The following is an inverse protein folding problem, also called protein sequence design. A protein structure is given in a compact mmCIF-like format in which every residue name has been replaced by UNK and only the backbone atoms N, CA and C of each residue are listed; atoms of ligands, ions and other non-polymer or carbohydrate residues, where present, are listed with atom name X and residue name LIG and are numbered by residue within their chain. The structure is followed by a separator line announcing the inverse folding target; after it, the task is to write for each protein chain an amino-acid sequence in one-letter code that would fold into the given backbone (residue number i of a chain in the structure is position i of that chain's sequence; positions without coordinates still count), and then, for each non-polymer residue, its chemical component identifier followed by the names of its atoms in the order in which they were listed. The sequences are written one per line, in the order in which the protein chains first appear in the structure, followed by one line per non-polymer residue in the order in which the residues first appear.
data_IF_865729475245
#
_entry.id   IF_865729475245
#
_cell.length_a   1.000
_cell.length_b   1.000
_cell.length_c   1.000
_cell.angle_alpha   90.00
_cell.angle_beta   90.00
_cell.angle_gamma   90.00
#
_symmetry.space_group_name_H-M   'P 1'
#
loop_
_entity.id
_entity.type
_entity.pdbx_description
1 polymer ?
#
# COMPACT_ATOMS: atom_id res chain seq x y z
N UNK A 1 10.76 22.82 -17.45
CA UNK A 1 11.93 22.03 -16.20
C UNK A 1 11.57 20.43 -16.98
N UNK A 2 13.47 20.05 -16.36
CA UNK A 2 13.46 18.71 -16.66
C UNK A 2 13.49 17.80 -16.13
N UNK A 3 13.48 16.63 -15.69
CA UNK A 3 14.44 15.55 -14.99
C UNK A 3 15.80 15.44 -15.17
N UNK A 4 16.54 16.19 -14.46
CA UNK A 4 18.86 15.32 -14.08
C UNK A 4 18.59 14.79 -13.30
N UNK A 5 17.74 13.63 -12.11
CA UNK A 5 18.40 12.72 -11.41
C UNK A 5 17.47 12.30 -10.85
N UNK A 6 17.56 11.25 -10.76
CA UNK A 6 16.58 10.02 -9.83
C UNK A 6 17.42 9.65 -9.04
N UNK A 7 16.99 9.90 -7.38
CA UNK A 7 17.63 8.71 -6.34
C UNK A 7 16.82 7.92 -5.82
N UNK A 8 16.93 6.53 -5.67
CA UNK A 8 16.66 5.75 -5.54
C UNK A 8 16.93 5.15 -3.73
N UNK A 9 16.10 5.39 -2.61
CA UNK A 9 16.39 4.96 -1.15
C UNK A 9 15.12 3.53 -0.74
N UNK A 10 16.29 2.44 -0.46
CA UNK A 10 15.76 1.32 0.13
C UNK A 10 15.62 1.21 1.91
N UNK A 11 14.49 1.22 2.28
CA UNK A 11 14.56 0.92 4.11
C UNK A 11 13.50 0.18 4.32
N UNK A 12 13.45 -0.53 5.40
CA UNK A 12 12.82 -1.66 5.90
C UNK A 12 12.10 -0.83 7.31
N UNK A 13 10.49 -1.22 6.73
CA UNK A 13 9.43 -1.12 7.76
C UNK A 13 9.03 -1.45 8.48
N UNK A 14 8.92 -1.52 10.19
CA UNK A 14 8.23 -2.60 10.69
C UNK A 14 6.81 -2.36 11.14
N UNK A 15 5.99 -3.13 11.73
CA UNK A 15 5.12 -3.28 12.24
C UNK A 15 4.79 -2.87 13.48
N UNK A 16 4.22 -1.41 13.59
CA UNK A 16 3.78 -0.91 15.08
C UNK A 16 3.37 -1.83 16.12
N UNK A 17 2.34 -2.66 15.59
CA UNK A 17 1.88 -3.95 16.97
C UNK A 17 1.72 -5.11 16.30
N UNK A 18 3.14 -5.54 15.94
CA UNK A 18 4.29 -7.01 15.83
C UNK A 18 3.60 -7.00 14.28
N UNK A 19 3.99 -8.85 14.20
CA UNK A 19 3.72 -8.87 12.61
C UNK A 19 2.30 -9.14 12.29
N UNK A 20 1.98 -9.05 11.30
CA UNK A 20 0.77 -9.18 10.62
C UNK A 20 0.79 -10.32 9.66
N UNK A 21 -0.12 -10.83 10.59
CA UNK A 21 -0.77 -12.78 10.29
C UNK A 21 -1.72 -12.47 9.35
N UNK A 22 -1.55 -13.49 8.42
CA UNK A 22 -2.72 -13.97 7.25
C UNK A 22 -2.47 -14.91 7.29
N UNK A 23 -3.57 -15.59 6.54
CA UNK A 23 -4.32 -17.23 6.40
C UNK A 23 -3.35 -17.69 5.74
N UNK A 24 -3.68 -19.02 5.64
CA UNK A 24 -2.47 -20.02 5.22
C UNK A 24 -1.04 -19.83 6.04
N UNK A 25 -0.94 -19.21 7.51
CA UNK A 25 0.24 -19.04 8.11
C UNK A 25 1.37 -18.41 7.69
N UNK A 26 0.67 -17.08 6.12
CA UNK A 26 1.91 -16.01 6.31
C UNK A 26 1.88 -15.22 6.63
N UNK A 27 3.09 -14.41 7.37
CA UNK A 27 3.79 -13.59 8.20
C UNK A 27 4.65 -12.66 7.63
N UNK A 28 3.96 -11.44 7.79
CA UNK A 28 4.89 -10.69 7.31
C UNK A 28 5.19 -9.42 8.46
N UNK A 29 6.65 -9.84 8.79
CA UNK A 29 6.98 -8.96 9.60
C UNK A 29 7.83 -7.47 9.37
N UNK A 30 8.08 -7.51 8.11
CA UNK A 30 8.98 -6.13 7.78
C UNK A 30 8.71 -6.07 6.28
N UNK A 31 8.55 -4.81 5.95
CA UNK A 31 8.02 -4.24 4.75
C UNK A 31 9.38 -3.42 3.98
N UNK A 32 9.69 -4.13 2.94
CA UNK A 32 11.09 -3.45 2.24
C UNK A 32 10.54 -2.26 1.40
N UNK A 33 10.60 -1.31 1.97
CA UNK A 33 9.95 -0.37 0.96
C UNK A 33 10.98 0.69 0.54
N UNK A 34 10.87 0.95 -0.92
CA UNK A 34 11.78 2.02 -2.14
C UNK A 34 11.13 3.66 -1.80
N UNK A 35 11.87 4.48 -1.30
CA UNK A 35 11.64 5.78 -1.38
C UNK A 35 12.37 6.53 -3.29
N UNK A 36 11.54 7.39 -3.90
CA UNK A 36 11.77 7.71 -5.10
C UNK A 36 12.26 9.57 -5.08
N UNK A 37 12.93 9.43 -5.14
CA UNK A 37 13.35 11.65 -5.36
C UNK A 37 13.74 11.78 -6.57
N UNK A 38 12.88 12.04 -7.67
CA UNK A 38 12.76 12.96 -8.59
C UNK A 38 13.60 14.31 -8.38
N UNK A 39 14.71 14.27 -8.83
CA UNK A 39 14.97 15.74 -9.26
C UNK A 39 15.13 16.93 -10.40
N UNK A 40 15.08 17.90 -10.33
CA UNK A 40 14.96 18.90 -11.63
C UNK A 40 15.86 19.74 -11.57
N UNK A 41 15.79 20.12 -13.03
CA UNK A 41 16.84 21.41 -13.06
C UNK A 41 16.15 22.86 -12.66
N UNK A 42 15.51 22.89 -12.20
CA UNK A 42 14.71 23.79 -11.93
C UNK A 42 14.68 24.19 -10.41
N UNK A 43 15.41 22.88 -9.62
CA UNK A 43 15.37 22.97 -8.17
C UNK A 43 14.09 22.25 -7.25
N UNK A 44 13.60 22.00 -8.39
CA UNK A 44 12.02 21.28 -7.72
C UNK A 44 11.82 20.06 -7.55
N UNK A 45 12.47 19.53 -6.10
CA UNK A 45 12.46 17.66 -6.02
C UNK A 45 10.83 17.20 -5.86
N UNK A 46 10.67 16.15 -6.64
CA UNK A 46 9.17 15.13 -6.05
C UNK A 46 9.75 13.67 -5.45
N UNK A 47 8.91 13.42 -4.56
CA UNK A 47 8.94 12.34 -3.64
C UNK A 47 8.11 11.23 -3.89
N UNK A 48 8.59 9.70 -4.12
CA UNK A 48 6.97 9.53 -3.88
C UNK A 48 7.90 7.62 -3.50
N UNK A 49 6.90 6.74 -3.20
CA UNK A 49 7.18 5.45 -2.43
C UNK A 49 6.27 4.52 -3.31
N UNK A 50 6.94 3.05 -3.43
CA UNK A 50 6.53 1.88 -3.37
C UNK A 50 7.14 1.00 -2.81
N UNK A 51 5.49 0.25 -1.65
CA UNK A 51 5.85 -0.74 -0.49
C UNK A 51 4.76 -2.21 -0.78
N UNK A 52 5.52 -2.82 -1.63
CA UNK A 52 4.71 -4.31 -1.75
C UNK A 52 4.42 -4.84 -0.82
N UNK A 53 3.59 -5.22 -0.32
CA UNK A 53 3.37 -6.42 0.70
C UNK A 53 4.30 -7.74 0.82
N UNK A 54 4.52 -7.85 -0.64
CA UNK A 54 5.73 -8.90 -0.45
C UNK A 54 5.31 -10.17 -1.28
N UNK A 55 6.14 -11.09 -1.98
CA UNK A 55 5.82 -11.63 -3.27
C UNK A 55 4.89 -13.01 -2.74
N UNK A 56 4.63 -13.06 -2.09
CA UNK A 56 2.93 -14.12 -1.90
C UNK A 56 1.87 -13.46 -1.76
N UNK A 57 2.02 -12.48 -1.56
CA UNK A 57 0.65 -11.24 -1.81
C UNK A 57 0.69 -10.89 -3.17
N UNK A 58 1.75 -9.99 -3.67
CA UNK A 58 1.58 -9.62 -5.43
C UNK A 58 3.37 -10.10 -6.18
N UNK A 59 2.94 -9.85 -7.20
CA UNK A 59 4.38 -9.98 -8.03
C UNK A 59 5.27 -9.20 -8.03
N UNK A 60 5.15 -8.38 -7.04
CA UNK A 60 6.16 -6.98 -6.26
C UNK A 60 6.97 -7.55 -5.59
N UNK A 61 8.21 -7.12 -5.40
CA UNK A 61 9.13 -6.75 -4.31
C UNK A 61 9.99 -5.73 -4.26
N UNK A 62 10.77 -5.56 -2.84
CA UNK A 62 11.32 -4.17 -2.76
C UNK A 62 12.48 -4.42 -3.80
N UNK A 63 13.03 -5.37 -3.65
CA UNK A 63 14.24 -5.57 -4.72
C UNK A 63 13.74 -5.58 -6.09
N UNK A 64 12.72 -5.97 -6.44
CA UNK A 64 12.30 -5.87 -7.74
C UNK A 64 11.99 -4.51 -7.98
N UNK A 65 11.59 -3.45 -6.97
CA UNK A 65 11.31 -2.51 -7.75
C UNK A 65 12.54 -1.68 -7.71
N UNK A 66 13.72 -1.72 -7.11
CA UNK A 66 14.86 -0.80 -7.19
C UNK A 66 15.81 -1.58 -8.16
N UNK A 67 15.52 -2.65 -8.62
CA UNK A 67 15.69 -3.12 -9.97
C UNK A 67 15.12 -2.41 -11.29
N UNK A 68 14.04 -2.09 -11.11
CA UNK A 68 12.85 -1.80 -12.27
C UNK A 68 13.42 -0.23 -12.25
N UNK A 69 14.01 0.66 -11.12
CA UNK A 69 13.62 1.52 -11.04
C UNK A 69 14.73 1.88 -11.72
N UNK A 70 16.41 1.91 -11.65
CA UNK A 70 17.47 1.35 -12.77
C UNK A 70 17.65 1.44 -13.62
N UNK A 71 16.73 0.24 -14.05
CA UNK A 71 16.27 0.59 -15.82
C UNK A 71 15.27 1.44 -16.15
N UNK A 72 14.65 1.81 -15.49
CA UNK A 72 14.25 2.91 -16.28
C UNK A 72 14.61 4.59 -15.89
N UNK A 73 15.20 4.86 -15.01
CA UNK A 73 16.15 6.13 -14.40
C UNK A 73 16.55 6.55 -15.58
N UNK A 74 17.67 6.10 -17.12
CA UNK A 74 17.85 6.79 -17.99
C UNK A 74 17.06 7.33 -18.81
N UNK A 75 16.01 6.47 -19.28
CA UNK A 75 14.80 6.98 -20.01
C UNK A 75 14.34 8.00 -19.38
N UNK A 76 14.41 8.48 -18.46
CA UNK A 76 13.54 9.62 -17.41
C UNK A 76 14.04 11.07 -17.66
N UNK A 77 15.91 10.64 -18.10
CA UNK A 77 16.39 12.21 -17.81
C UNK A 77 16.79 12.64 -19.44
N UNK A 78 16.54 14.56 -18.50
CA UNK A 78 15.98 15.52 -20.07
C UNK A 78 14.25 15.12 -19.99
N UNK A 79 13.22 14.45 -19.25
CA UNK A 79 11.92 14.20 -19.48
C UNK A 79 11.07 15.72 -18.42
N UNK A 80 10.15 16.28 -18.93
CA UNK A 80 9.39 17.01 -18.25
C UNK A 80 8.41 16.74 -17.01
N UNK A 81 8.77 16.43 -15.99
CA UNK A 81 8.14 15.57 -14.90
C UNK A 81 6.43 16.32 -14.89
N UNK A 82 6.13 17.12 -15.55
CA UNK A 82 5.07 18.06 -15.32
C UNK A 82 4.09 17.44 -16.47
N UNK A 83 4.75 17.18 -17.12
CA UNK A 83 3.93 16.06 -18.05
C UNK A 83 3.97 14.95 -18.27
N UNK A 84 2.69 14.24 -17.33
CA UNK A 84 2.68 12.92 -16.87
C UNK A 84 2.56 11.88 -18.08
N UNK A 85 1.79 12.34 -18.71
CA UNK A 85 1.37 11.33 -19.66
C UNK A 85 2.92 11.18 -20.60
N UNK A 86 3.64 12.00 -21.05
CA UNK A 86 5.16 11.73 -21.46
C UNK A 86 5.98 10.78 -20.42
N UNK A 87 5.85 10.94 -19.35
CA UNK A 87 6.50 10.36 -18.37
C UNK A 87 6.17 8.84 -18.21
N UNK A 88 4.55 8.92 -18.15
CA UNK A 88 4.26 7.07 -18.34
C UNK A 88 4.39 6.66 -19.82
N UNK A 89 4.54 7.43 -20.44
CA UNK A 89 4.85 6.71 -21.89
C UNK A 89 6.23 6.19 -21.80
N UNK A 90 7.10 7.14 -21.42
CA UNK A 90 8.67 7.07 -21.34
C UNK A 90 9.31 5.57 -20.57
N UNK A 91 8.12 5.54 -19.29
CA UNK A 91 8.74 4.42 -18.66
C UNK A 91 7.88 3.40 -19.18
N UNK A 92 6.79 3.13 -20.20
CA UNK A 92 5.89 1.88 -20.63
C UNK A 92 6.98 1.85 -22.09
N UNK A 93 8.09 2.41 -22.56
CA UNK A 93 8.89 1.98 -23.32
C UNK A 93 10.45 1.57 -22.74
N UNK A 94 10.58 2.38 -21.79
CA UNK A 94 12.09 1.35 -21.26
C UNK A 94 11.67 0.33 -20.64
N UNK A 95 10.42 -0.20 -20.04
CA UNK A 95 10.31 -1.48 -19.01
C UNK A 95 8.77 -1.75 -19.30
N UNK A 96 8.35 -2.55 -19.90
CA UNK A 96 7.33 -3.46 -19.86
C UNK A 96 6.56 -3.81 -18.70
N UNK A 97 6.00 -3.88 -17.94
CA UNK A 97 5.18 -3.97 -16.59
C UNK A 97 5.95 -3.32 -15.86
N UNK A 98 6.09 -3.94 -14.66
CA UNK A 98 6.01 -3.23 -12.83
C UNK A 98 5.94 -2.38 -12.57
N UNK A 99 4.89 -1.72 -12.82
CA UNK A 99 3.81 -1.11 -12.59
C UNK A 99 3.82 -0.31 -10.96
N UNK A 100 4.49 -1.04 -10.21
CA UNK A 100 4.76 -1.08 -8.64
C UNK A 100 5.99 -0.10 -8.35
N UNK A 101 6.88 -0.28 -9.26
CA UNK A 101 7.75 0.51 -9.42
C UNK A 101 8.01 2.08 -10.13
N UNK A 102 7.14 1.89 -11.10
CA UNK A 102 6.76 2.77 -12.17
C UNK A 102 5.48 3.68 -11.08
N UNK A 103 4.87 3.62 -10.91
CA UNK A 103 3.91 3.86 -9.51
C UNK A 103 4.89 4.98 -8.58
N UNK A 104 5.80 5.25 -8.40
CA UNK A 104 7.02 5.89 -7.13
C UNK A 104 7.38 6.70 -8.03
N UNK A 105 7.84 6.66 -9.23
CA UNK A 105 8.06 7.83 -10.29
C UNK A 105 7.00 8.72 -10.62
N UNK A 106 5.86 8.14 -10.51
CA UNK A 106 4.47 8.71 -11.37
C UNK A 106 4.44 9.92 -10.10
N UNK A 107 3.81 9.20 -8.88
CA UNK A 107 3.54 9.86 -7.25
C UNK A 107 4.89 11.19 -7.35
N UNK A 108 6.12 10.90 -7.68
CA UNK A 108 6.78 11.84 -7.53
C UNK A 108 6.92 13.20 -8.76
N UNK A 109 6.57 12.73 -10.02
CA UNK A 109 6.19 13.67 -10.83
C UNK A 109 4.98 14.26 -10.26
N UNK A 110 3.76 13.78 -9.92
CA UNK A 110 2.43 14.38 -9.52
C UNK A 110 2.97 15.40 -8.05
N UNK A 111 4.01 15.31 -7.50
CA UNK A 111 4.42 15.89 -6.09
C UNK A 111 4.80 17.23 -7.07
N UNK A 112 5.71 17.09 -7.93
CA UNK A 112 6.40 18.19 -8.56
C UNK A 112 5.20 18.95 -9.17
N UNK A 113 4.46 18.36 -10.03
CA UNK A 113 3.09 19.33 -10.53
C UNK A 113 2.55 19.97 -9.90
N UNK A 114 2.38 18.93 -8.48
CA UNK A 114 1.90 19.92 -7.25
C UNK A 114 2.40 21.08 -7.22
N UNK A 115 3.29 20.74 -6.50
CA UNK A 115 4.38 22.35 -6.00
C UNK A 115 4.92 23.48 -7.22
N UNK A 116 4.85 22.44 -8.43
CA UNK A 116 4.77 23.91 -9.44
C UNK A 116 3.27 24.86 -9.78
N UNK A 117 2.60 24.03 -9.55
CA UNK A 117 1.14 24.70 -9.27
C UNK A 117 1.00 25.41 -8.40
N UNK A 118 1.77 25.20 -7.50
CA UNK A 118 1.44 25.99 -5.88
C UNK A 118 -0.21 25.11 -5.76
N UNK A 119 -0.39 23.58 -6.01
CA UNK A 119 -1.74 22.97 -5.80
C UNK A 119 -1.43 21.84 -5.06
N UNK A 120 -2.48 21.85 -3.84
CA UNK A 120 -2.27 20.17 -3.71
C UNK A 120 -2.82 19.32 -4.50
N UNK A 121 -1.89 18.31 -4.50
CA UNK A 121 -1.79 17.07 -5.82
C UNK A 121 -3.65 16.55 -5.78
N UNK A 122 -4.50 16.34 -4.21
CA UNK A 122 -5.73 16.27 -4.41
C UNK A 122 -6.65 17.54 -5.25
N UNK A 123 -6.44 18.72 -4.93
CA UNK A 123 -6.58 19.77 -5.96
C UNK A 123 -6.86 19.51 -7.75
N UNK A 124 -5.68 18.88 -7.87
CA UNK A 124 -5.09 18.80 -9.24
C UNK A 124 -5.83 17.19 -9.98
N UNK A 125 -6.07 16.36 -9.07
CA UNK A 125 -7.14 15.47 -8.79
C UNK A 125 -8.90 15.64 -8.81
N UNK A 126 -9.04 16.66 -9.05
CA UNK A 126 -10.54 17.02 -8.78
C UNK A 126 -11.01 17.20 -7.42
N UNK A 127 -10.13 17.53 -6.77
CA UNK A 127 -10.50 17.92 -5.06
C UNK A 127 -10.90 16.58 -4.45
N UNK A 128 -11.11 17.98 -3.32
CA UNK A 128 -11.33 16.39 -1.76
C UNK A 128 -12.72 16.05 -1.63
N UNK A 129 -13.62 15.34 -1.50
CA UNK A 129 -14.95 15.17 -0.85
C UNK A 129 -15.27 15.46 0.56
N UNK A 130 -13.85 15.01 1.47
CA UNK A 130 -13.74 15.25 2.81
C UNK A 130 -12.91 15.63 3.26
N UNK A 131 -12.28 15.99 4.20
CA UNK A 131 -11.19 16.94 4.75
C UNK A 131 -10.56 15.71 5.87
N UNK A 132 -11.27 14.80 6.42
CA UNK A 132 -10.58 13.69 6.80
C UNK A 132 -11.65 12.35 6.82
N UNK A 133 -10.91 11.19 6.94
CA UNK A 133 -11.54 10.06 7.27
C UNK A 133 -10.83 9.03 7.96
N UNK A 134 -12.04 7.90 8.82
CA UNK A 134 -11.59 7.19 9.76
C UNK A 134 -10.45 6.05 9.20
N UNK A 135 -9.61 5.69 9.77
CA UNK A 135 -8.53 5.23 9.39
C UNK A 135 -9.48 3.58 9.74
N UNK A 136 -9.18 2.62 9.05
CA UNK A 136 -9.65 1.46 9.33
C UNK A 136 -8.00 0.43 10.06
N UNK A 137 -8.35 -0.75 10.44
CA UNK A 137 -7.16 -1.48 10.98
C UNK A 137 -7.79 -2.66 11.03
N UNK A 138 -6.68 -3.30 9.89
CA UNK A 138 -6.46 -4.80 10.00
C UNK A 138 -6.30 -5.71 11.11
N UNK A 139 -7.44 -6.54 11.63
CA UNK A 139 -7.04 -7.01 12.79
C UNK A 139 -5.96 -9.02 12.19
N UNK A 140 -4.99 -8.69 12.85
CA UNK A 140 -4.42 -10.30 12.09
C UNK A 140 -4.80 -11.45 12.56
N UNK A 141 -5.19 -12.58 11.83
CA UNK A 141 -5.23 -13.75 11.81
C UNK A 141 -5.05 -14.40 13.48
N UNK A 142 -5.67 -14.99 14.17
CA UNK A 142 -5.40 -15.54 15.71
C UNK A 142 -6.33 -16.16 16.25
N UNK A 143 -5.90 -16.70 16.75
CA UNK A 143 -7.62 -16.95 18.29
C UNK A 143 -8.08 -16.37 18.59
N UNK A 144 -9.26 -16.17 18.49
CA UNK A 144 -10.85 -15.29 18.71
C UNK A 144 -9.97 -14.60 20.24
N UNK A 145 -9.60 -14.71 21.03
CA UNK A 145 -9.82 -14.22 22.56
C UNK A 145 -8.65 -12.60 21.94
N UNK A 146 -7.67 -13.46 21.14
CA UNK A 146 -6.48 -12.13 21.09
C UNK A 146 -7.05 -11.32 19.83
N UNK A 147 -7.50 -12.15 18.80
CA UNK A 147 -8.04 -10.75 18.46
C UNK A 147 -9.18 -9.70 19.06
N UNK A 148 -10.05 -10.15 20.12
CA UNK A 148 -11.07 -9.19 21.02
C UNK A 148 -10.08 -7.94 21.36
N UNK A 149 -8.98 -8.99 22.27
CA UNK A 149 -7.81 -8.45 22.77
C UNK A 149 -7.08 -6.96 22.43
N UNK A 150 -6.86 -7.63 20.45
CA UNK A 150 -5.99 -6.44 19.61
C UNK A 150 -7.48 -5.20 19.22
N UNK A 151 -8.14 -5.56 19.38
CA UNK A 151 -9.13 -4.48 19.09
C UNK A 151 -10.14 -3.60 20.11
N UNK A 152 -9.82 -4.05 21.01
CA UNK A 152 -9.96 -3.39 22.34
C UNK A 152 -9.01 -2.54 22.59
N UNK A 153 -7.76 -3.13 22.28
CA UNK A 153 -6.53 -1.83 22.40
C UNK A 153 -6.78 -0.87 21.51
N UNK A 154 -7.18 -1.25 20.34
CA UNK A 154 -7.05 -0.24 18.88
C UNK A 154 -8.42 0.95 19.16
N UNK A 155 -9.63 0.16 19.85
CA UNK A 155 -10.83 1.25 20.48
C UNK A 155 -10.52 1.76 21.70
N UNK A 156 -9.22 1.71 22.17
CA UNK A 156 -8.57 2.32 23.24
C UNK A 156 -7.93 3.44 22.82
N UNK A 157 -7.19 3.69 21.40
CA UNK A 157 -6.52 4.31 20.36
C UNK A 157 -6.96 5.10 20.03
N UNK A 158 -8.96 5.35 19.61
CA UNK A 158 -9.55 5.90 19.18
C UNK A 158 -9.50 5.78 17.39
N UNK A 159 -9.77 3.96 17.53
CA UNK A 159 -9.62 3.41 16.16
C UNK A 159 -11.06 2.75 16.08
N UNK A 160 -12.10 2.78 15.40
CA UNK A 160 -13.68 2.48 15.59
C UNK A 160 -13.99 0.98 14.21
N UNK A 161 -13.14 1.47 13.34
CA UNK A 161 -13.48 0.48 11.92
C UNK A 161 -12.22 -0.44 11.73
N UNK A 162 -12.44 -1.39 11.80
CA UNK A 162 -11.76 -2.76 11.53
C UNK A 162 -12.06 -3.64 10.60
N UNK A 163 -10.91 -4.61 9.62
CA UNK A 163 -10.93 -5.59 8.91
C UNK A 163 -10.55 -6.61 9.54
N UNK A 164 -11.09 -7.89 10.02
CA UNK A 164 -10.88 -8.75 10.28
C UNK A 164 -10.67 -9.98 9.07
N UNK A 165 -9.27 -10.76 9.66
CA UNK A 165 -8.57 -11.58 8.66
C UNK A 165 -9.33 -13.10 8.88
N UNK A 166 -9.87 -13.33 7.86
CA UNK A 166 -10.50 -14.92 7.89
C UNK A 166 -9.49 -15.84 6.80
N UNK A 167 -9.97 -17.20 7.08
CA UNK A 167 -9.39 -18.16 6.24
C UNK A 167 -8.51 -19.31 6.90
N UNK A 168 -9.32 -19.58 8.05
CA UNK A 168 -8.76 -20.38 8.73
C UNK A 168 -9.90 -21.73 8.31
N UNK A 169 -10.38 -22.69 9.56
CA UNK A 169 -11.61 -23.05 10.02
C UNK A 169 -13.12 -21.98 9.77
N UNK A 170 -14.21 -22.29 8.65
CA UNK A 170 -15.24 -21.74 8.99
C UNK A 170 -16.17 -21.34 10.40
N UNK A 171 -15.90 -22.63 10.64
CA UNK A 171 -16.81 -22.55 11.73
C UNK A 171 -16.25 -22.04 12.97
N UNK A 172 -14.31 -21.68 13.17
CA UNK A 172 -13.70 -21.14 13.65
C UNK A 172 -13.51 -19.45 13.47
N UNK A 173 -13.52 -19.48 12.44
CA UNK A 173 -13.84 -17.70 11.74
C UNK A 173 -15.24 -17.35 12.09
N UNK A 174 -16.25 -18.11 11.86
CA UNK A 174 -17.89 -17.64 12.65
C UNK A 174 -17.53 -17.39 13.80
N UNK A 175 -16.64 -18.00 15.01
CA UNK A 175 -16.91 -17.80 16.20
C UNK A 175 -16.01 -16.44 16.50
N UNK A 176 -14.55 -16.39 15.60
CA UNK A 176 -13.69 -15.17 15.74
C UNK A 176 -14.55 -13.80 15.57
N UNK A 177 -15.28 -13.72 14.48
CA UNK A 177 -16.46 -12.93 14.10
C UNK A 177 -18.02 -12.48 15.05
N UNK A 178 -18.40 -13.35 15.82
CA UNK A 178 -18.99 -13.35 16.66
C UNK A 178 -18.66 -13.06 17.88
N UNK A 179 -17.47 -13.03 18.17
CA UNK A 179 -16.55 -12.70 19.83
C UNK A 179 -15.99 -11.23 19.56
N UNK A 180 -16.01 -11.14 18.46
CA UNK A 180 -15.01 -9.63 17.76
C UNK A 180 -16.48 -9.09 17.92
N UNK A 181 -17.39 -8.83 17.16
CA UNK A 181 -18.47 -8.02 17.19
C UNK A 181 -19.30 -8.15 18.68
N UNK A 182 -19.81 -9.06 19.64
CA UNK A 182 -19.65 -8.81 20.94
C UNK A 182 -19.20 -8.35 21.79
N UNK A 183 -17.11 -7.91 21.23
CA UNK A 183 -16.79 -7.63 21.98
C UNK A 183 -16.55 -5.80 21.94
N UNK A 184 -17.02 -5.88 20.75
CA UNK A 184 -16.70 -3.70 19.83
C UNK A 184 -18.26 -3.41 20.27
N UNK A 185 -19.57 -3.94 20.76
CA UNK A 185 -20.39 -2.93 20.23
C UNK A 185 -20.56 -2.57 18.67
N UNK A 186 -20.53 -1.19 18.89
CA UNK A 186 -21.06 -0.08 17.69
C UNK A 186 -19.85 0.27 16.66
N UNK A 187 -19.13 -0.85 16.84
CA UNK A 187 -17.65 -0.50 16.24
C UNK A 187 -18.07 -1.12 14.93
N UNK A 188 -17.34 -0.52 13.76
CA UNK A 188 -17.71 -1.21 12.13
C UNK A 188 -16.60 -2.19 12.24
N UNK A 189 -17.30 -3.44 12.16
CA UNK A 189 -16.08 -4.86 11.73
C UNK A 189 -16.69 -4.81 10.65
N UNK A 190 -15.72 -5.39 9.58
CA UNK A 190 -15.81 -5.82 8.02
C UNK A 190 -15.17 -7.12 7.99
N UNK A 191 -15.76 -8.30 7.94
CA UNK A 191 -14.85 -9.18 7.58
C UNK A 191 -14.33 -9.46 6.35
N UNK A 192 -13.06 -9.76 6.02
CA UNK A 192 -12.53 -9.83 5.08
C UNK A 192 -12.03 -11.65 4.86
N UNK A 193 -12.68 -12.39 3.85
CA UNK A 193 -12.30 -13.35 3.84
C UNK A 193 -11.29 -14.25 2.30
N UNK A 194 -10.33 -14.38 3.10
CA UNK A 194 -9.12 -15.10 1.44
C UNK A 194 -9.95 -15.32 0.39
N UNK A 195 -9.83 -14.87 -0.37
CA UNK A 195 -10.81 -15.39 -1.85
C UNK A 195 -10.32 -16.90 -2.55
N UNK A 196 -8.89 -17.00 -1.86
CA UNK A 196 -8.39 -18.89 -2.13
C UNK A 196 -9.18 -19.51 -1.36
N UNK A 197 -9.92 -19.02 0.07
CA UNK A 197 -10.55 -20.26 0.46
C UNK A 197 -11.88 -20.24 -0.07
N UNK A 198 -12.31 -19.19 -0.11
CA UNK A 198 -13.96 -18.95 -1.32
C UNK A 198 -13.56 -19.78 -2.70
N UNK A 199 -12.63 -20.10 -3.26
CA UNK A 199 -12.29 -21.17 -4.45
C UNK A 199 -12.72 -22.63 -4.24
N UNK A 200 -12.09 -22.64 -2.95
CA UNK A 200 -11.94 -24.11 -2.55
C UNK A 200 -13.07 -24.43 -1.69
N UNK A 201 -13.93 -23.67 -0.97
CA UNK A 201 -15.29 -23.90 -0.82
C UNK A 201 -16.53 -24.17 -1.89
N UNK A 202 -16.11 -23.18 -2.93
CA UNK A 202 -16.77 -23.38 -4.23
C UNK A 202 -16.35 -24.51 -5.26
N UNK A 203 -15.32 -24.82 -4.88
CA UNK A 203 -14.92 -25.84 -6.09
C UNK A 203 -16.07 -27.03 -5.83
N UNK A 204 -16.54 -28.16 -7.30
CA UNK A 204 -17.01 -29.22 -6.84
C UNK A 204 -16.51 -30.38 -6.53
N UNK A 205 -17.00 -30.44 -5.91
CA UNK A 205 -16.52 -31.99 -4.95
C UNK A 205 -15.94 -33.29 -6.21
#
# INVERSE_FOLDING_TARGET
MRIVGIDVFGYELSFRHGSYVMSQGRVVERLPSTVVRVRTDEGIDGWGETCPLGTTYLAASGEGARTALRELAPGLIGVDPSNLALVNEAMDRALRGHAYAKSAVDVACWDILGKTAGLPVSTLLGGRLQESYPLYMAVPLGPADAMVEYVRARVAEGIHHFQLKLGADPREDAERVARVVDATGDDEIVPAIDVGLMRRLLAPA
#
